data_IF_990266097594
#
_entry.id   IF_990266097594
#
_cell.length_a   1.000
_cell.length_b   1.000
_cell.length_c   1.000
_cell.angle_alpha   90.00
_cell.angle_beta   90.00
_cell.angle_gamma   90.00
#
_symmetry.space_group_name_H-M   'P 1'
#
loop_
_entity.id
_entity.type
_entity.pdbx_description
1 polymer ?
#
# COMPACT_ATOMS: atom_id res chain seq x y z
N UNK A 1 18.31 -6.03 12.59
CA UNK A 1 17.35 -4.54 12.41
C UNK A 1 16.14 -4.46 11.80
N UNK A 2 14.56 -4.57 12.49
CA UNK A 2 13.41 -4.28 11.46
C UNK A 2 12.99 -3.19 11.19
N UNK A 3 13.16 -2.64 10.33
CA UNK A 3 12.46 -1.22 9.92
C UNK A 3 11.57 -1.25 9.00
N UNK A 4 10.74 -0.16 8.40
CA UNK A 4 10.02 0.45 7.27
C UNK A 4 11.32 1.17 6.58
N UNK A 5 10.80 0.47 5.14
CA UNK A 5 11.85 1.06 3.93
C UNK A 5 12.13 2.91 3.95
N UNK A 6 10.32 3.14 4.67
CA UNK A 6 10.63 4.75 4.78
C UNK A 6 11.22 5.46 6.06
N UNK A 7 11.22 4.50 6.59
CA UNK A 7 12.49 5.10 7.85
C UNK A 7 13.42 4.71 7.81
N UNK A 8 14.26 3.32 6.84
CA UNK A 8 15.34 3.60 6.69
C UNK A 8 15.53 4.95 5.71
N UNK A 9 15.12 5.24 4.54
CA UNK A 9 15.30 6.23 3.25
C UNK A 9 15.35 7.77 4.13
N UNK A 10 13.70 8.24 5.07
CA UNK A 10 14.24 9.54 5.62
C UNK A 10 15.35 9.48 6.84
N UNK A 11 15.50 8.40 6.90
CA UNK A 11 17.20 8.32 7.66
C UNK A 11 18.73 8.78 6.88
N UNK A 12 18.56 8.01 5.78
CA UNK A 12 19.48 8.53 4.99
C UNK A 12 19.61 10.15 4.34
N UNK A 13 17.81 10.35 4.11
CA UNK A 13 17.99 12.26 3.36
C UNK A 13 17.98 12.83 4.65
N UNK A 14 17.75 12.82 5.95
CA UNK A 14 17.58 13.71 6.82
C UNK A 14 18.88 14.48 7.51
N UNK A 15 18.67 15.35 7.91
CA UNK A 15 20.01 16.28 8.83
C UNK A 15 19.63 16.03 10.12
N UNK A 16 19.03 15.89 10.92
CA UNK A 16 18.34 15.80 12.28
C UNK A 16 19.24 14.68 12.70
N UNK A 17 20.16 15.10 13.83
CA UNK A 17 20.68 13.92 14.59
C UNK A 17 20.19 12.68 15.46
N UNK A 18 18.76 13.08 15.50
CA UNK A 18 18.07 11.73 15.98
C UNK A 18 18.00 10.65 14.76
N UNK A 19 17.32 11.50 13.74
CA UNK A 19 17.39 10.57 12.83
C UNK A 19 18.61 9.75 12.52
N UNK A 20 19.47 10.67 11.98
CA UNK A 20 21.10 10.08 11.66
C UNK A 20 21.55 8.41 12.32
N UNK A 21 21.36 9.22 13.51
CA UNK A 21 22.19 8.16 14.34
C UNK A 21 22.29 7.09 14.58
N UNK A 22 21.14 6.46 14.24
CA UNK A 22 20.96 5.04 13.41
C UNK A 22 21.99 4.30 12.13
N UNK A 23 22.71 5.64 11.51
CA UNK A 23 23.32 5.51 10.05
C UNK A 23 25.02 4.70 10.27
N UNK A 24 25.31 4.75 11.21
CA UNK A 24 26.81 3.78 11.97
C UNK A 24 26.20 2.57 12.01
N UNK A 25 24.99 2.45 11.78
CA UNK A 25 24.65 0.30 11.27
C UNK A 25 24.40 0.20 10.47
N UNK A 26 24.84 0.88 9.23
CA UNK A 26 24.54 0.48 8.33
C UNK A 26 25.60 -0.09 7.42
N UNK A 27 26.73 0.83 7.44
CA UNK A 27 28.63 0.20 7.61
C UNK A 27 28.40 -1.18 7.75
N UNK A 28 28.62 -1.77 6.58
CA UNK A 28 29.02 -3.41 6.91
C UNK A 28 28.04 -3.95 6.80
N UNK A 29 27.14 -3.47 7.04
CA UNK A 29 25.33 -4.05 7.08
C UNK A 29 24.99 -5.52 5.74
N UNK A 30 24.23 -6.05 5.96
CA UNK A 30 23.39 -6.42 4.56
C UNK A 30 22.13 -5.85 5.29
N UNK A 31 21.76 -4.87 3.84
CA UNK A 31 20.54 -4.62 3.77
C UNK A 31 19.24 -5.34 3.03
N UNK A 32 18.01 -5.96 3.35
CA UNK A 32 17.26 -6.25 2.56
C UNK A 32 16.56 -5.48 2.69
N UNK A 33 15.73 -4.82 1.37
CA UNK A 33 14.62 -4.36 0.89
C UNK A 33 13.47 -5.55 -0.09
N UNK A 34 12.76 -5.51 0.84
CA UNK A 34 11.36 -6.15 0.37
C UNK A 34 10.62 -5.17 -0.03
N UNK A 35 9.47 -5.84 -1.15
CA UNK A 35 8.62 -5.18 -2.00
C UNK A 35 9.36 -3.97 -2.69
N UNK A 36 10.23 -4.02 -3.31
CA UNK A 36 10.98 -2.61 -3.76
C UNK A 36 10.36 -2.19 -4.84
N UNK A 37 9.23 -2.84 -5.47
CA UNK A 37 8.55 -1.81 -6.32
C UNK A 37 7.49 -0.94 -5.91
N UNK A 38 7.49 -1.04 -4.69
CA UNK A 38 6.76 -0.20 -3.77
C UNK A 38 7.70 1.25 -3.60
N UNK A 39 8.33 1.44 -3.88
CA UNK A 39 9.16 2.45 -4.33
C UNK A 39 8.73 3.96 -5.08
N UNK A 40 8.56 5.20 -4.56
CA UNK A 40 7.82 6.28 -5.44
C UNK A 40 8.87 6.54 -6.01
N UNK A 41 8.25 6.75 -7.51
CA UNK A 41 9.33 7.19 -9.25
C UNK A 41 9.72 8.23 -8.88
N UNK A 42 8.93 9.33 -8.01
CA UNK A 42 9.49 10.91 -8.06
C UNK A 42 11.19 10.56 -7.62
N UNK A 43 11.24 9.03 -6.59
CA UNK A 43 12.25 9.41 -5.09
C UNK A 43 13.74 8.36 -5.99
N UNK A 44 12.89 7.58 -6.74
CA UNK A 44 13.76 6.30 -7.07
C UNK A 44 15.03 6.53 -7.10
N UNK A 45 15.44 7.38 -8.35
CA UNK A 45 16.83 7.85 -8.54
C UNK A 45 17.39 8.25 -7.30
N UNK A 46 17.43 9.32 -6.68
CA UNK A 46 17.95 9.57 -5.58
C UNK A 46 18.24 8.12 -4.19
N UNK A 47 17.15 7.23 -4.51
CA UNK A 47 17.46 5.78 -3.35
C UNK A 47 18.05 5.26 -3.76
N UNK A 48 18.09 4.69 -5.13
CA UNK A 48 19.19 4.00 -5.73
C UNK A 48 20.46 4.49 -5.87
N UNK A 49 20.88 5.63 -5.70
CA UNK A 49 21.95 6.08 -5.56
C UNK A 49 22.95 6.17 -4.26
N UNK A 50 21.72 6.43 -3.38
CA UNK A 50 22.33 6.19 -1.78
C UNK A 50 22.43 4.83 -1.79
N UNK A 51 21.87 3.73 -2.10
CA UNK A 51 22.40 2.42 -2.07
C UNK A 51 23.49 1.88 -2.48
N UNK A 52 23.86 2.09 -3.82
CA UNK A 52 24.98 2.30 -5.02
C UNK A 52 26.31 2.76 -4.19
N UNK A 53 26.04 3.87 -3.44
CA UNK A 53 27.30 4.78 -2.89
C UNK A 53 27.15 3.09 -1.20
N UNK A 54 26.33 2.95 -0.95
CA UNK A 54 26.61 2.34 0.80
C UNK A 54 27.19 1.03 -0.02
N UNK A 55 26.91 -0.12 -1.16
CA UNK A 55 27.42 -0.72 -1.27
C UNK A 55 28.87 -0.67 -2.03
N UNK A 56 29.59 0.74 -2.47
CA UNK A 56 31.23 0.89 -3.14
C UNK A 56 31.69 1.55 -2.07
N UNK A 57 31.00 2.19 -1.21
CA UNK A 57 31.73 3.38 0.39
C UNK A 57 32.24 2.55 1.27
N UNK A 58 31.33 1.47 1.85
CA UNK A 58 30.73 1.69 3.31
C UNK A 58 30.51 -0.61 3.56
N UNK A 59 31.07 -0.88 2.94
CA UNK A 59 30.99 -2.44 2.58
C UNK A 59 29.59 -2.89 2.93
N UNK A 60 28.67 -2.40 2.21
CA UNK A 60 26.99 -2.81 2.81
C UNK A 60 26.62 -3.18 1.68
N UNK A 61 26.32 -4.50 1.61
CA UNK A 61 25.43 -5.68 0.59
C UNK A 61 24.06 -4.72 0.53
N UNK A 62 23.63 -4.91 -0.23
CA UNK A 62 21.82 -4.46 -0.60
C UNK A 62 21.36 -5.34 -1.07
N UNK A 63 20.01 -6.16 -0.82
CA UNK A 63 19.07 -7.31 -1.97
C UNK A 63 18.36 -6.60 -2.00
N UNK A 64 17.74 -6.79 -3.01
CA UNK A 64 16.55 -6.42 -3.60
C UNK A 64 15.85 -7.37 -3.91
N UNK A 65 14.35 -7.53 -3.07
CA UNK A 65 13.26 -8.47 -3.06
C UNK A 65 11.79 -7.93 -3.48
N UNK A 66 11.13 -8.60 -4.69
CA UNK A 66 10.08 -8.30 -4.76
C UNK A 66 9.65 -9.78 -5.63
N UNK A 67 8.06 -9.71 -5.38
CA UNK A 67 7.44 -10.43 -6.71
C UNK A 67 7.45 -10.44 -8.12
N UNK A 68 7.74 -9.40 -8.25
CA UNK A 68 7.54 -8.13 -9.28
C UNK A 68 8.86 -7.50 -9.45
N UNK A 69 9.96 -8.03 -9.87
CA UNK A 69 11.24 -7.47 -9.82
C UNK A 69 11.62 -6.45 -10.46
N UNK A 70 11.71 -4.87 -10.48
CA UNK A 70 11.72 -3.97 -11.25
C UNK A 70 12.96 -3.66 -12.34
N UNK A 71 12.63 -3.23 -13.30
CA UNK A 71 13.84 -3.05 -13.99
C UNK A 71 15.05 -2.25 -13.89
N UNK A 72 15.49 -2.18 -12.29
CA UNK A 72 16.62 -1.41 -12.13
C UNK A 72 17.67 -1.18 -12.60
N UNK A 73 18.18 -2.47 -12.92
CA UNK A 73 19.66 -2.63 -13.73
C UNK A 73 19.77 -2.31 -15.10
N UNK A 74 18.68 -1.67 -16.02
CA UNK A 74 18.62 -1.17 -17.13
C UNK A 74 18.86 0.26 -17.04
N UNK A 75 18.95 1.01 -15.89
CA UNK A 75 18.87 1.98 -15.83
C UNK A 75 20.07 2.69 -15.60
N UNK A 76 20.84 3.36 -16.32
CA UNK A 76 21.56 4.53 -16.83
C UNK A 76 23.14 4.24 -14.98
N UNK A 77 22.37 4.38 -13.77
CA UNK A 77 23.31 4.46 -12.18
C UNK A 77 23.58 3.35 -12.00
N UNK A 78 22.93 2.20 -12.90
CA UNK A 78 23.85 0.75 -13.04
C UNK A 78 24.69 0.07 -13.99
N UNK A 79 24.65 0.93 -14.80
CA UNK A 79 25.33 0.64 -16.57
C UNK A 79 26.71 -0.16 -15.88
N UNK A 80 27.42 -0.04 -14.99
CA UNK A 80 28.87 -0.15 -14.76
C UNK A 80 28.46 -1.04 -13.70
N UNK A 81 27.43 -1.66 -13.17
CA UNK A 81 27.23 -2.24 -12.39
C UNK A 81 26.77 -4.01 -12.80
N UNK A 82 27.27 -4.82 -12.64
CA UNK A 82 27.29 -6.33 -12.67
C UNK A 82 26.09 -6.61 -11.60
N UNK A 83 24.89 -7.22 -11.31
CA UNK A 83 24.26 -7.75 -10.12
C UNK A 83 24.22 -9.30 -10.08
N UNK A 84 24.35 -9.53 -8.57
CA UNK A 84 24.67 -10.69 -8.62
C UNK A 84 22.79 -11.65 -8.30
N UNK A 85 22.54 -12.07 -9.64
CA UNK A 85 21.34 -12.71 -9.21
C UNK A 85 21.39 -13.74 -8.04
N UNK A 86 20.37 -13.81 -7.04
CA UNK A 86 20.15 -14.64 -6.14
C UNK A 86 19.83 -15.93 -6.28
N UNK A 87 18.82 -15.72 -7.41
CA UNK A 87 18.19 -17.37 -7.95
C UNK A 87 19.23 -17.32 -9.12
N UNK A 88 19.88 -18.37 -9.58
CA UNK A 88 20.92 -18.57 -10.57
C UNK A 88 19.70 -18.62 -12.20
N UNK A 89 18.58 -19.49 -11.80
CA UNK A 89 17.48 -20.21 -13.15
C UNK A 89 16.28 -18.97 -12.75
N UNK A 90 16.04 -18.26 -12.97
CA UNK A 90 14.62 -17.47 -12.33
C UNK A 90 13.60 -18.37 -13.69
N UNK A 91 14.06 -18.11 -14.65
CA UNK A 91 12.72 -18.61 -16.09
C UNK A 91 12.57 -19.77 -15.59
N UNK A 92 13.09 -20.81 -15.40
CA UNK A 92 13.04 -22.24 -15.07
C UNK A 92 12.29 -22.73 -14.17
N UNK A 93 12.62 -21.97 -12.62
CA UNK A 93 11.34 -21.71 -11.51
C UNK A 93 10.48 -21.31 -11.76
N UNK A 94 10.11 -20.13 -12.32
CA UNK A 94 8.74 -19.64 -13.00
C UNK A 94 8.09 -20.59 -13.69
N UNK A 95 8.47 -21.40 -14.26
CA UNK A 95 8.48 -22.30 -15.97
C UNK A 95 7.16 -23.40 -15.10
N UNK A 96 8.27 -23.91 -13.64
CA UNK A 96 7.61 -24.91 -12.86
C UNK A 96 6.36 -24.45 -12.17
N UNK A 97 6.55 -23.49 -11.44
CA UNK A 97 5.60 -22.56 -11.03
C UNK A 97 4.29 -22.60 -11.37
N UNK A 98 4.72 -22.00 -12.89
CA UNK A 98 3.30 -21.73 -14.05
C UNK A 98 2.25 -22.82 -14.37
N UNK A 99 3.30 -23.82 -14.46
CA UNK A 99 3.21 -24.90 -14.83
C UNK A 99 1.79 -25.74 -13.46
N UNK A 100 1.54 -24.63 -12.55
CA UNK A 100 0.95 -25.33 -11.27
C UNK A 100 -0.40 -24.53 -11.54
N UNK A 101 -0.71 -23.04 -12.50
CA UNK A 101 -1.38 -22.23 -12.43
C UNK A 101 -2.46 -22.00 -11.28
N UNK A 102 -1.99 -21.26 -10.61
CA UNK A 102 -2.53 -21.47 -8.94
C UNK A 102 -4.40 -20.32 -9.61
N UNK A 103 -4.12 -19.53 -10.60
CA UNK A 103 -5.05 -18.34 -10.63
C UNK A 103 -5.44 -18.02 -12.09
N UNK A 104 -6.30 -17.92 -12.35
CA UNK A 104 -7.19 -17.34 -13.60
C UNK A 104 -7.69 -15.90 -13.46
N UNK A 105 -7.15 -15.06 -14.27
CA UNK A 105 -7.69 -13.81 -14.41
C UNK A 105 -8.76 -13.92 -15.39
N UNK A 106 -9.25 -13.02 -14.41
CA UNK A 106 -10.99 -12.47 -15.45
C UNK A 106 -11.11 -10.94 -15.58
N UNK A 107 -11.39 -10.72 -16.45
CA UNK A 107 -11.04 -9.21 -17.33
C UNK A 107 -12.45 -8.59 -17.25
N UNK A 108 -13.23 -7.73 -16.63
CA UNK A 108 -14.35 -6.91 -16.26
C UNK A 108 -14.71 -5.87 -16.57
N UNK A 109 -13.72 -5.35 -17.61
CA UNK A 109 -13.15 -3.90 -17.89
C UNK A 109 -14.26 -3.40 -19.35
N UNK A 110 -14.85 -4.08 -20.47
CA UNK A 110 -15.71 -3.92 -20.86
C UNK A 110 -16.85 -4.99 -20.94
N UNK A 111 -18.01 -4.50 -21.21
CA UNK A 111 -18.48 -3.06 -20.57
C UNK A 111 -18.13 -3.09 -18.94
N UNK A 112 -17.74 -1.66 -18.74
CA UNK A 112 -17.60 -1.42 -17.80
C UNK A 112 -18.70 -2.15 -16.62
N UNK A 113 -18.28 -2.55 -15.45
CA UNK A 113 -20.25 -2.81 -14.77
C UNK A 113 -19.80 -1.66 -13.12
N UNK A 114 -21.04 -1.33 -12.59
CA UNK A 114 -20.87 -0.12 -11.41
C UNK A 114 -20.53 -0.96 -10.38
N UNK A 115 -19.91 -0.60 -9.09
CA UNK A 115 -19.43 -1.16 -8.22
C UNK A 115 -20.40 -1.74 -7.29
N UNK A 116 -22.32 -1.50 -7.58
CA UNK A 116 -23.43 -2.08 -7.08
C UNK A 116 -23.29 -3.30 -7.83
N UNK A 117 -23.09 -3.72 -9.43
CA UNK A 117 -22.85 -4.72 -10.33
C UNK A 117 -22.10 -5.82 -9.73
N UNK A 118 -20.69 -5.04 -9.33
CA UNK A 118 -19.74 -6.32 -8.85
C UNK A 118 -19.89 -6.46 -7.44
N UNK A 119 -20.46 -5.78 -6.69
CA UNK A 119 -21.21 -6.32 -5.16
C UNK A 119 -21.96 -7.47 -5.27
N UNK A 120 -23.01 -7.35 -6.80
CA UNK A 120 -23.58 -8.52 -6.72
C UNK A 120 -23.53 -9.73 -7.30
N UNK A 121 -22.39 -9.20 -8.19
CA UNK A 121 -21.96 -10.85 -8.30
C UNK A 121 -20.98 -11.37 -7.41
N UNK A 122 -20.31 -10.69 -6.50
CA UNK A 122 -19.85 -10.83 -5.34
C UNK A 122 -20.75 -11.78 -3.79
N UNK A 123 -21.42 -11.25 -4.06
CA UNK A 123 -22.95 -11.70 -3.23
C UNK A 123 -23.55 -13.06 -3.06
N UNK A 124 -23.12 -13.94 -4.02
CA UNK A 124 -22.86 -15.67 -3.83
C UNK A 124 -21.68 -15.85 -4.03
N UNK A 125 -21.00 -15.14 -3.57
CA UNK A 125 -19.22 -16.03 -2.92
C UNK A 125 -19.36 -16.12 -2.08
N UNK A 126 -19.08 -17.91 -1.51
CA UNK A 126 -19.00 -18.52 -0.34
C UNK A 126 -17.66 -17.51 0.60
N UNK A 127 -16.77 -17.24 0.20
CA UNK A 127 -15.05 -16.76 0.77
C UNK A 127 -14.86 -15.92 -0.85
N UNK A 128 -14.95 -14.56 -0.23
CA UNK A 128 -14.38 -13.49 -0.78
C UNK A 128 -13.99 -12.19 -0.62
N UNK A 129 -12.75 -11.71 -1.52
CA UNK A 129 -12.08 -10.42 -1.10
C UNK A 129 -12.31 -9.41 -2.33
N UNK A 130 -12.51 -8.34 -2.12
CA UNK A 130 -12.93 -7.22 -3.01
C UNK A 130 -12.22 -6.31 -2.74
N UNK A 131 -11.26 -5.83 -3.26
CA UNK A 131 -10.27 -4.54 -3.11
C UNK A 131 -10.28 -3.29 -4.33
N UNK A 132 -10.46 -2.22 -3.69
CA UNK A 132 -10.58 -0.86 -4.12
C UNK A 132 -10.14 0.06 -4.25
N UNK A 133 -9.63 1.15 -5.23
CA UNK A 133 -8.83 2.43 -5.27
C UNK A 133 -9.27 3.06 -4.02
N UNK A 134 -9.99 3.26 -3.71
CA UNK A 134 -10.43 4.24 -2.52
C UNK A 134 -11.01 3.93 -1.80
N UNK A 135 -11.03 4.75 -0.39
CA UNK A 135 -12.04 4.52 1.14
C UNK A 135 -13.58 4.77 0.56
N UNK A 136 -13.75 5.73 -0.17
CA UNK A 136 -15.08 5.98 -0.84
C UNK A 136 -15.55 4.99 -1.68
N UNK A 137 -15.36 4.61 -2.28
CA UNK A 137 -15.42 3.16 -2.84
C UNK A 137 -15.34 2.12 -2.36
N UNK A 138 -14.46 1.70 -1.15
CA UNK A 138 -14.83 0.61 -0.24
C UNK A 138 -15.75 0.70 0.55
N UNK A 139 -16.03 1.79 0.97
CA UNK A 139 -17.25 2.12 1.53
C UNK A 139 -18.52 2.05 1.22
N UNK A 140 -18.61 2.50 -0.29
CA UNK A 140 -19.84 2.00 -1.22
C UNK A 140 -20.24 0.06 -1.54
N UNK A 141 -19.35 -0.07 -1.77
CA UNK A 141 -18.85 -1.74 -2.19
C UNK A 141 -19.43 -2.38 -1.22
N UNK A 142 -18.94 -2.14 0.96
CA UNK A 142 -19.33 -2.75 1.49
C UNK A 142 -20.67 -2.51 1.85
N UNK A 143 -21.46 -1.07 2.15
CA UNK A 143 -22.54 -0.55 2.18
C UNK A 143 -23.66 -1.98 1.39
N UNK A 144 -23.61 -2.01 0.11
CA UNK A 144 -23.92 -2.35 -0.93
C UNK A 144 -24.02 -4.40 -0.49
N UNK A 145 -22.69 -4.50 -0.50
CA UNK A 145 -22.59 -6.23 -0.80
C UNK A 145 -23.43 -6.34 0.59
N UNK A 146 -23.41 -5.64 1.85
CA UNK A 146 -24.08 -5.65 3.20
C UNK A 146 -25.55 -6.14 3.11
N UNK A 147 -26.14 -5.39 2.34
CA UNK A 147 -27.29 -5.59 1.76
C UNK A 147 -27.90 -6.31 1.02
N UNK A 148 -27.02 -7.23 0.13
CA UNK A 148 -27.13 -7.95 -0.76
C UNK A 148 -26.61 -9.60 -0.68
N UNK A 149 -26.11 -9.43 0.69
CA UNK A 149 -24.95 -10.81 0.25
C UNK A 149 -26.25 -12.45 1.03
N UNK A 150 -26.05 -12.76 0.20
CA UNK A 150 -26.76 -14.18 -0.11
C UNK A 150 -26.58 -15.60 0.14
N UNK A 151 -25.00 -15.39 0.16
CA UNK A 151 -24.14 -16.74 1.10
C UNK A 151 -24.32 -16.98 2.55
N UNK A 152 -24.82 -15.67 3.16
CA UNK A 152 -24.86 -15.49 4.55
C UNK A 152 -23.11 -15.17 4.79
N UNK A 153 -22.80 -15.26 6.56
CA UNK A 153 -21.76 -14.56 6.79
C UNK A 153 -21.98 -13.19 6.84
N UNK A 154 -20.74 -12.59 7.53
CA UNK A 154 -20.17 -10.97 7.62
C UNK A 154 -20.01 -10.49 6.10
N UNK A 155 -19.88 -9.61 5.47
CA UNK A 155 -19.26 -8.64 5.56
C UNK A 155 -18.37 -7.94 5.54
N UNK A 156 -17.38 -8.04 5.82
CA UNK A 156 -16.05 -7.01 6.63
C UNK A 156 -14.99 -6.01 5.68
N UNK A 157 -14.98 -4.83 6.55
CA UNK A 157 -14.54 -3.92 5.69
C UNK A 157 -12.91 -3.61 6.43
N UNK A 158 -11.83 -3.39 5.85
CA UNK A 158 -10.38 -3.02 6.15
C UNK A 158 -9.94 -2.13 5.17
N UNK A 159 -9.89 -0.63 5.89
CA UNK A 159 -9.14 0.22 5.24
C UNK A 159 -8.05 1.20 6.33
N UNK A 160 -7.53 2.29 6.09
CA UNK A 160 -6.29 2.85 7.01
C UNK A 160 -7.44 3.46 7.38
N UNK A 161 -9.15 3.88 7.43
CA UNK A 161 -10.00 4.80 8.33
C UNK A 161 -9.89 4.10 9.57
N UNK A 162 -9.72 3.03 9.83
CA UNK A 162 -10.33 1.98 10.80
C UNK A 162 -8.78 1.94 11.99
N UNK A 163 -8.83 2.42 13.32
CA UNK A 163 -8.12 1.78 14.49
C UNK A 163 -7.10 0.60 14.25
N UNK A 164 -5.76 1.10 14.53
CA UNK A 164 -5.00 0.23 14.25
C UNK A 164 -5.42 -1.47 14.98
N UNK A 165 -5.95 -1.42 16.17
CA UNK A 165 -6.62 -2.59 16.68
C UNK A 165 -7.88 -2.87 16.12
N UNK A 166 -8.64 -2.08 15.51
CA UNK A 166 -9.60 -2.41 14.86
C UNK A 166 -9.69 -3.65 13.48
N UNK A 167 -8.72 -3.02 12.72
CA UNK A 167 -7.88 -3.63 12.02
C UNK A 167 -7.42 -4.99 11.93
N UNK A 168 -6.82 -5.33 13.30
CA UNK A 168 -6.49 -6.41 13.81
C UNK A 168 -7.37 -7.00 14.52
N UNK A 169 -8.22 -6.62 15.25
CA UNK A 169 -10.13 -7.70 15.30
C UNK A 169 -10.50 -8.07 14.19
N UNK A 170 -10.76 -7.45 13.34
CA UNK A 170 -11.59 -7.46 11.59
C UNK A 170 -10.56 -8.98 11.09
N UNK A 171 -9.00 -8.44 11.05
CA UNK A 171 -8.33 -9.43 10.22
C UNK A 171 -8.16 -11.03 11.27
N UNK A 172 -8.51 -10.87 12.56
CA UNK A 172 -8.15 -12.00 13.00
C UNK A 172 -10.06 -12.83 13.03
N UNK A 173 -10.73 -12.20 12.77
CA UNK A 173 -12.06 -12.75 12.29
C UNK A 173 -12.07 -12.91 11.05
N UNK A 174 -11.43 -12.69 9.64
CA UNK A 174 -10.84 -13.04 8.43
C UNK A 174 -10.42 -14.37 8.68
N UNK A 175 -9.15 -14.11 9.15
CA UNK A 175 -8.33 -15.04 9.29
C UNK A 175 -9.14 -16.75 9.90
N UNK A 176 -9.69 -16.99 11.06
CA UNK A 176 -10.57 -17.70 11.88
C UNK A 176 -11.69 -17.65 10.59
N UNK A 177 -12.69 -17.76 10.10
CA UNK A 177 -13.76 -17.76 8.76
C UNK A 177 -13.04 -17.96 7.85
N UNK A 178 -11.79 -17.92 7.22
CA UNK A 178 -11.33 -18.59 5.99
C UNK A 178 -10.66 -20.33 6.51
N UNK A 179 -10.37 -20.12 7.86
CA UNK A 179 -9.75 -21.60 8.32
C UNK A 179 -10.45 -22.56 8.59
N UNK A 180 -11.85 -22.01 9.18
CA UNK A 180 -12.90 -22.86 9.21
C UNK A 180 -13.84 -22.88 8.22
N UNK A 181 -13.67 -22.56 6.43
CA UNK A 181 -14.45 -22.97 5.37
C UNK A 181 -15.38 -21.94 5.71
N UNK A 182 -16.04 -20.88 6.80
CA UNK A 182 -17.17 -20.27 6.97
C UNK A 182 -17.54 -19.19 5.54
N UNK A 183 -18.18 -18.65 5.53
CA UNK A 183 -18.70 -17.30 4.55
C UNK A 183 -18.04 -16.20 5.22
N UNK A 184 -17.61 -15.64 4.20
CA UNK A 184 -17.04 -14.52 4.58
C UNK A 184 -16.82 -13.59 3.68
N UNK A 185 -17.26 -12.60 3.25
CA UNK A 185 -16.54 -11.01 1.83
C UNK A 185 -16.19 -10.36 2.61
N UNK A 186 -15.05 -9.74 2.24
CA UNK A 186 -13.92 -8.70 3.01
C UNK A 186 -13.78 -7.33 1.21
N UNK A 187 -14.28 -6.30 1.87
CA UNK A 187 -14.22 -5.46 1.45
C UNK A 187 -12.79 -4.16 1.81
N UNK A 188 -12.10 -4.47 0.70
CA UNK A 188 -10.37 -3.75 1.23
C UNK A 188 -10.35 -2.46 0.46
N UNK A 189 -9.52 -1.86 0.73
CA UNK A 189 -8.44 -0.81 -0.06
C UNK A 189 -7.30 -1.83 -0.13
N UNK A 190 -6.29 -1.16 -0.37
CA UNK A 190 -4.71 -1.78 -0.69
C UNK A 190 -3.91 -2.05 0.38
N UNK A 191 -5.45 -1.86 1.66
CA UNK A 191 -3.93 -2.50 3.46
C UNK A 191 -3.71 -3.85 3.40
N UNK A 192 -4.52 -4.34 2.22
CA UNK A 192 -4.40 -6.57 2.43
C UNK A 192 -3.26 -6.78 1.14
N UNK A 193 -2.94 -5.52 0.52
CA UNK A 193 -2.12 -6.12 -0.35
C UNK A 193 -0.48 -6.71 0.21
N UNK A 194 -0.34 -5.44 1.00
CA UNK A 194 1.16 -6.11 1.23
C UNK A 194 1.11 -6.47 2.69
N UNK A 195 2.36 -7.41 3.05
CA UNK A 195 2.49 -7.55 5.16
C UNK A 195 1.08 -8.86 5.44
N UNK A 196 0.12 -8.85 4.72
CA UNK A 196 -1.10 -9.92 5.25
C UNK A 196 -0.95 -11.30 5.06
N UNK A 197 -1.34 -12.14 5.75
CA UNK A 197 -1.56 -13.81 5.24
C UNK A 197 -3.13 -13.83 5.04
N UNK A 198 -3.64 -13.56 3.83
CA UNK A 198 -5.27 -14.02 3.60
C UNK A 198 -5.23 -14.93 2.02
N UNK A 199 -6.13 -15.83 1.97
CA UNK A 199 -5.72 -16.99 1.09
C UNK A 199 -7.27 -17.06 0.39
N UNK A 200 -8.11 -16.92 -0.53
CA UNK A 200 -9.33 -16.48 -0.72
C UNK A 200 -10.04 -17.15 -2.28
N UNK A 201 -10.81 -17.91 -2.54
CA UNK A 201 -10.62 -19.07 -3.73
C UNK A 201 -11.01 -17.58 -4.62
N UNK A 202 -11.44 -16.48 -4.65
CA UNK A 202 -12.04 -15.08 -5.53
C UNK A 202 -11.64 -13.86 -5.07
N UNK A 203 -11.38 -13.41 -5.53
CA UNK A 203 -10.50 -11.71 -5.52
C UNK A 203 -10.60 -10.92 -6.37
N UNK A 204 -12.06 -10.34 -6.36
CA UNK A 204 -12.38 -8.69 -7.53
C UNK A 204 -11.46 -7.78 -6.75
N UNK A 205 -10.04 -7.12 -7.96
CA UNK A 205 -9.23 -6.26 -7.73
C UNK A 205 -9.99 -5.06 -8.89
N UNK A 206 -10.14 -4.05 -8.21
CA UNK A 206 -10.60 -3.09 -9.48
C UNK A 206 -8.86 -2.64 -10.02
N UNK A 207 -9.18 -1.81 -11.18
CA UNK A 207 -8.19 -1.94 -12.11
C UNK A 207 -7.36 -0.98 -11.39
N UNK A 208 -5.86 -1.31 -11.55
CA UNK A 208 -4.73 -0.60 -10.86
C UNK A 208 -3.20 -1.39 -11.48
N UNK A 209 -2.58 -0.18 -11.22
CA UNK A 209 -1.01 -1.02 -11.73
C UNK A 209 -0.57 -2.65 -11.86
N UNK A 210 0.18 -3.17 -12.51
CA UNK A 210 0.63 -4.52 -12.93
C UNK A 210 0.66 -5.41 -11.83
N UNK A 211 1.86 -4.33 -10.71
CA UNK A 211 2.33 -4.83 -9.57
C UNK A 211 1.35 -4.87 -8.58
N UNK A 212 0.03 -3.98 -8.57
CA UNK A 212 -0.91 -4.16 -7.21
C UNK A 212 -2.04 -5.26 -7.65
N UNK A 213 -2.32 -5.55 -9.15
CA UNK A 213 -3.16 -6.55 -9.98
C UNK A 213 -2.23 -7.77 -9.14
N UNK A 214 -1.29 -8.12 -9.64
CA UNK A 214 -0.03 -9.25 -9.13
C UNK A 214 0.08 -9.55 -7.84
N UNK A 215 0.01 -8.70 -6.75
CA UNK A 215 -0.14 -8.41 -5.35
C UNK A 215 -1.36 -9.07 -4.61
N UNK A 216 -2.59 -8.76 -5.75
CA UNK A 216 -4.02 -8.99 -4.91
C UNK A 216 -4.36 -10.85 -5.44
N UNK A 217 -3.71 -10.80 -6.65
CA UNK A 217 -3.68 -12.37 -7.05
C UNK A 217 -2.92 -12.96 -6.21
N UNK A 218 -1.83 -12.61 -5.38
CA UNK A 218 -1.10 -13.23 -4.33
C UNK A 218 -1.73 -13.81 -3.02
N UNK A 219 -3.53 -12.77 -3.08
CA UNK A 219 -3.89 -13.34 -1.93
C UNK A 219 -5.28 -14.44 -2.63
N UNK A 220 -5.26 -14.85 -3.67
CA UNK A 220 -6.20 -15.59 -4.40
C UNK A 220 -5.46 -17.13 -4.08
N UNK A 221 -6.06 -18.22 -3.92
CA UNK A 221 -5.26 -19.67 -3.92
C UNK A 221 -4.10 -19.71 -3.92
N UNK A 222 -3.44 -18.91 -2.59
CA UNK A 222 -1.84 -18.39 -2.12
C UNK A 222 -1.40 -19.90 -2.16
N UNK A 223 -2.37 -20.86 -0.76
CA UNK A 223 -1.77 -22.02 -0.82
C UNK A 223 -1.65 -23.21 -1.50
N UNK A 224 -2.39 -22.75 -2.57
CA UNK A 224 -2.60 -23.80 -3.80
C UNK A 224 -3.60 -24.90 -3.36
N UNK A 225 -4.46 -24.88 -2.50
CA UNK A 225 -5.41 -25.82 -1.86
C UNK A 225 -6.20 -26.11 -2.84
N UNK A 226 -6.44 -24.70 -3.53
CA UNK A 226 -7.88 -25.26 -4.95
C UNK A 226 -6.87 -25.55 -6.34
N UNK A 227 -7.45 -26.32 -7.44
CA UNK A 227 -7.32 -26.50 -8.78
C UNK A 227 -6.59 -25.16 -9.26
N UNK A 228 -7.51 -24.30 -9.03
CA UNK A 228 -7.53 -23.01 -9.64
C UNK A 228 -8.49 -21.88 -8.80
N UNK A 229 -7.77 -20.92 -8.17
CA UNK A 229 -8.26 -19.40 -7.83
C UNK A 229 -8.93 -18.75 -8.66
N UNK A 230 -9.55 -17.87 -8.65
CA UNK A 230 -10.33 -16.49 -9.57
C UNK A 230 -10.20 -15.45 -9.29
N UNK A 231 -9.27 -14.67 -10.18
CA UNK A 231 -8.89 -12.87 -9.69
C UNK A 231 -9.86 -11.89 -11.17
N UNK A 232 -10.68 -11.68 -10.30
CA UNK A 232 -11.68 -10.69 -11.21
C UNK A 232 -10.81 -9.23 -11.46
N UNK A 233 -10.53 -8.91 -12.56
CA UNK A 233 -9.78 -7.76 -12.53
C UNK A 233 -11.08 -6.77 -13.49
N UNK A 234 -11.62 -5.55 -12.55
CA UNK A 234 -12.39 -4.83 -12.94
C UNK A 234 -12.77 -3.47 -12.84
N UNK A 235 -13.09 -2.79 -13.63
CA UNK A 235 -13.19 -0.81 -13.92
C UNK A 235 -14.47 -0.81 -13.66
N UNK A 236 -14.43 -0.01 -12.55
CA UNK A 236 -15.99 0.68 -12.13
C UNK A 236 -16.18 1.40 -12.85
N UNK A 237 -17.80 1.74 -13.57
CA UNK A 237 -18.17 2.88 -14.66
C UNK A 237 -18.45 3.83 -14.07
N UNK A 238 -18.64 3.70 -12.26
CA UNK A 238 -19.16 4.72 -11.75
C UNK A 238 -17.60 4.83 -9.92
N UNK A 239 -16.87 3.97 -10.10
CA UNK A 239 -15.92 4.99 -9.49
C UNK A 239 -15.10 5.71 -9.40
N UNK A 240 -14.01 6.07 -8.35
CA UNK A 240 -13.60 7.35 -8.18
C UNK A 240 -12.14 7.29 -9.25
N UNK A 241 -12.37 7.20 -10.72
CA UNK A 241 -11.36 7.49 -11.95
C UNK A 241 -10.24 8.44 -11.50
N UNK A 242 -10.58 9.78 -11.21
CA UNK A 242 -9.82 10.68 -10.86
C UNK A 242 -8.93 10.60 -9.86
N UNK A 243 -9.73 9.92 -8.37
CA UNK A 243 -8.75 9.40 -7.42
C UNK A 243 -7.41 8.59 -7.55
N UNK A 244 -8.27 7.42 -8.76
CA UNK A 244 -6.97 6.46 -9.34
C UNK A 244 -6.00 7.01 -9.89
N UNK A 245 -6.78 7.69 -10.47
CA UNK A 245 -5.22 8.93 -11.98
C UNK A 245 -4.66 9.21 -11.13
N UNK A 246 -4.88 10.37 -10.15
CA UNK A 246 -3.90 10.77 -9.42
C UNK A 246 -2.61 9.82 -8.37
N UNK A 247 -3.35 8.93 -8.05
CA UNK A 247 -2.65 7.77 -7.11
C UNK A 247 -1.35 6.99 -8.36
N UNK A 248 -1.92 6.82 -9.33
CA UNK A 248 -1.32 5.59 -10.07
C UNK A 248 -0.49 6.42 -11.39
N UNK A 249 -1.02 7.40 -11.76
CA UNK A 249 -0.66 8.13 -13.01
C UNK A 249 -0.34 7.50 -14.18
N UNK A 250 0.53 7.28 -14.63
CA UNK A 250 0.96 7.10 -15.88
C UNK A 250 1.17 5.31 -15.73
N UNK A 251 1.25 4.47 -14.67
CA UNK A 251 1.52 3.75 -14.98
C UNK A 251 -0.04 2.58 -14.69
N UNK A 252 -1.50 3.27 -14.91
CA UNK A 252 -2.30 2.33 -15.11
C UNK A 252 -2.58 2.44 -16.61
N UNK A 253 -2.36 3.63 -17.27
CA UNK A 253 -2.53 3.28 -18.56
C UNK A 253 -1.35 2.56 -19.54
N UNK A 254 -0.16 2.20 -18.83
CA UNK A 254 0.84 1.39 -19.18
C UNK A 254 0.22 0.05 -19.23
N UNK A 255 -0.09 -0.39 -17.58
CA UNK A 255 -0.88 -1.38 -17.46
C UNK A 255 -1.91 -2.01 -18.72
N UNK A 256 -2.54 -1.06 -18.96
CA UNK A 256 -3.71 -0.95 -20.02
C UNK A 256 -3.44 -1.36 -21.25
N UNK A 257 -2.48 -1.00 -21.59
CA UNK A 257 -1.16 -1.37 -22.82
C UNK A 257 -0.70 -2.43 -23.02
N UNK A 258 -0.11 -2.84 -21.87
CA UNK A 258 0.42 -4.46 -21.71
C UNK A 258 -0.44 -5.36 -20.96
N UNK A 259 -1.62 -5.27 -20.54
CA UNK A 259 -2.16 -6.30 -19.93
C UNK A 259 -3.83 -6.38 -20.21
N UNK A 260 -4.52 -7.06 -20.44
CA UNK A 260 -6.29 -7.30 -20.84
C UNK A 260 -6.44 -8.01 -20.84
N UNK A 261 -7.49 -8.33 -21.22
CA UNK A 261 -8.34 -9.54 -21.90
C UNK A 261 -7.51 -10.26 -22.88
N UNK A 262 -7.77 -11.93 -22.50
CA UNK A 262 -6.56 -12.70 -23.27
C UNK A 262 -4.98 -12.89 -23.13
N UNK A 263 -4.65 -11.91 -21.69
CA UNK A 263 -3.40 -11.52 -21.97
C UNK A 263 -3.04 -12.18 -19.92
N UNK A 264 -2.64 -13.34 -20.20
CA UNK A 264 -1.59 -13.47 -18.72
C UNK A 264 -0.93 -12.67 -17.98
N UNK A 265 -1.38 -12.03 -16.97
CA UNK A 265 -0.54 -10.80 -16.04
C UNK A 265 0.79 -10.99 -15.41
N UNK A 266 0.97 -12.66 -14.94
CA UNK A 266 2.48 -12.71 -14.53
C UNK A 266 3.58 -13.37 -15.28
N UNK A 267 2.82 -12.92 -16.95
CA UNK A 267 4.39 -13.34 -17.60
C UNK A 267 5.60 -12.24 -17.20
N UNK A 268 7.16 -12.72 -16.74
CA UNK A 268 7.90 -12.15 -16.43
C UNK A 268 8.60 -10.93 -17.87
N UNK A 269 8.34 -11.28 -19.23
CA UNK A 269 8.34 -10.52 -20.28
C UNK A 269 7.57 -9.28 -20.42
N UNK A 270 6.21 -9.72 -20.23
CA UNK A 270 5.36 -9.18 -19.90
C UNK A 270 5.99 -7.90 -18.69
N UNK A 271 5.78 -8.36 -17.48
CA UNK A 271 6.56 -7.36 -16.24
C UNK A 271 7.68 -6.51 -16.57
N UNK A 272 8.73 -7.01 -17.38
CA UNK A 272 9.80 -6.20 -17.48
C UNK A 272 9.47 -5.13 -18.47
N UNK A 273 8.89 -5.85 -19.91
CA UNK A 273 8.52 -4.34 -20.67
C UNK A 273 7.46 -3.47 -19.96
N UNK A 274 6.67 -3.37 -19.06
CA UNK A 274 6.22 -2.82 -18.32
C UNK A 274 7.02 -1.69 -17.39
N UNK A 275 7.76 -2.26 -16.71
CA UNK A 275 8.59 -1.05 -15.78
C UNK A 275 9.90 -0.72 -16.84
N UNK A 276 10.43 -0.88 -18.00
CA UNK A 276 11.12 -0.10 -18.90
C UNK A 276 9.97 0.82 -19.30
N UNK A 277 8.43 0.44 -20.30
CA UNK A 277 8.10 2.10 -20.75
C UNK A 277 7.56 2.58 -19.28
N UNK A 278 7.29 2.12 -18.20
CA UNK A 278 6.87 3.54 -16.72
C UNK A 278 8.12 4.16 -16.58
N UNK A 279 9.36 3.51 -16.26
CA UNK A 279 10.22 4.65 -16.01
C UNK A 279 10.66 5.25 -17.60
N UNK A 280 10.64 4.94 -18.49
CA UNK A 280 10.65 5.87 -19.65
C UNK A 280 9.86 7.26 -19.76
N UNK A 281 8.74 6.68 -19.33
CA UNK A 281 7.16 7.75 -19.40
C UNK A 281 7.71 8.61 -18.25
N UNK A 282 7.54 8.56 -16.93
CA UNK A 282 7.75 9.14 -15.61
C UNK A 282 9.19 10.28 -16.13
N UNK A 283 10.01 9.65 -16.91
CA UNK A 283 11.36 10.40 -17.03
C UNK A 283 12.24 9.88 -15.61
N UNK A 284 12.12 9.04 -15.09
CA UNK A 284 12.62 8.95 -13.91
C UNK A 284 14.06 9.80 -13.77
N UNK A 285 15.36 9.58 -14.57
CA UNK A 285 16.26 9.37 -14.67
C UNK A 285 16.67 11.08 -14.60
N UNK A 286 15.79 11.89 -15.24
CA UNK A 286 15.57 13.27 -15.52
C UNK A 286 15.08 13.95 -15.27
N UNK A 287 14.21 13.32 -14.42
CA UNK A 287 13.54 13.47 -13.02
C UNK A 287 13.35 15.32 -12.71
N UNK A 288 12.92 16.43 -12.87
CA UNK A 288 13.53 18.02 -11.75
C UNK A 288 13.47 17.44 -10.49
N UNK A 289 13.06 16.55 -9.88
CA UNK A 289 13.20 16.58 -8.51
C UNK A 289 14.75 15.23 -8.11
N UNK A 290 14.76 14.21 -8.75
CA UNK A 290 16.22 13.53 -8.70
C UNK A 290 17.15 14.45 -8.73
N UNK A 291 17.12 15.31 -10.17
CA UNK A 291 18.10 16.31 -10.31
C UNK A 291 18.49 17.20 -9.47
N UNK A 292 17.37 17.97 -8.81
CA UNK A 292 17.50 18.86 -7.39
C UNK A 292 17.93 18.53 -6.41
N UNK A 293 17.30 17.27 -6.07
CA UNK A 293 18.31 16.31 -5.27
C UNK A 293 19.70 16.11 -5.26
N UNK A 294 20.06 15.73 -6.24
CA UNK A 294 21.44 15.15 -6.79
C UNK A 294 22.72 16.26 -6.66
N UNK A 295 22.12 17.55 -7.21
CA UNK A 295 22.36 19.08 -7.24
C UNK A 295 23.09 19.53 -5.76
N UNK A 296 21.90 19.16 -4.70
CA UNK A 296 21.68 20.04 -3.40
C UNK A 296 22.25 18.71 -2.08
N UNK A 297 22.43 17.91 -2.92
CA UNK A 297 23.58 16.71 -2.49
C UNK A 297 25.17 17.12 -2.47
N UNK A 298 25.43 17.23 -3.82
CA UNK A 298 26.58 17.71 -3.96
C UNK A 298 27.22 18.85 -3.89
N UNK A 299 26.25 20.20 -3.22
CA UNK A 299 26.55 21.23 -2.67
C UNK A 299 26.27 21.30 -0.97
N UNK A 300 26.50 19.95 -0.26
CA UNK A 300 26.14 20.07 0.87
C UNK A 300 24.92 20.60 1.35
N UNK A 301 24.27 20.63 0.40
CA UNK A 301 22.36 21.45 1.41
C UNK A 301 21.43 20.55 1.58
N UNK A 302 22.11 19.84 3.02
CA UNK A 302 20.92 18.44 3.36
C UNK A 302 19.83 19.02 4.27
N UNK A 303 19.69 20.45 4.51
CA UNK A 303 18.64 21.26 4.72
C UNK A 303 17.57 20.88 3.92
N UNK A 304 17.81 21.05 2.51
CA UNK A 304 16.99 21.19 1.19
C UNK A 304 16.43 19.73 0.46
N UNK A 305 17.56 19.23 0.90
CA UNK A 305 17.32 17.71 0.93
C UNK A 305 16.38 17.01 1.57
N UNK A 306 16.52 17.15 2.67
CA UNK A 306 15.41 16.79 4.08
C UNK A 306 14.23 17.27 3.88
N UNK A 307 14.01 18.26 3.49
CA UNK A 307 12.59 18.95 3.02
C UNK A 307 12.17 18.14 1.45
N UNK A 308 12.59 18.63 0.50
CA UNK A 308 12.66 17.54 -1.17
C UNK A 308 12.30 16.06 -0.74
N UNK A 309 13.06 15.22 -0.38
CA UNK A 309 13.18 14.06 0.12
C UNK A 309 11.97 13.72 1.05
N UNK A 310 10.23 12.87 -0.18
CA UNK A 310 9.59 12.21 1.15
C UNK A 310 9.06 10.88 0.66
N UNK A 311 8.87 10.04 1.12
CA UNK A 311 8.86 8.81 0.67
C UNK A 311 7.27 8.65 0.77
N UNK A 312 6.61 9.20 1.13
CA UNK A 312 5.12 9.05 1.26
C UNK A 312 4.59 10.55 0.40
N UNK A 313 3.55 10.71 -0.54
CA UNK A 313 3.18 12.06 -0.96
C UNK A 313 2.41 12.29 -0.66
N UNK A 314 1.07 11.34 -0.26
CA UNK A 314 0.24 11.38 0.81
C UNK A 314 0.89 11.83 2.40
N UNK A 315 0.78 12.82 2.88
CA UNK A 315 0.73 12.59 4.02
C UNK A 315 -0.30 12.64 4.75
N UNK A 316 -0.48 11.17 5.21
CA UNK A 316 -2.00 11.02 6.25
C UNK A 316 -1.27 11.34 7.29
N UNK A 317 -2.18 11.88 8.28
CA UNK A 317 -2.38 12.19 9.63
C UNK A 317 -2.87 11.60 10.69
N UNK A 318 -2.10 10.91 11.92
CA UNK A 318 -2.41 10.41 12.58
C UNK A 318 -3.64 10.92 13.53
N UNK A 319 -5.07 10.26 13.68
CA UNK A 319 -6.17 10.58 13.66
C UNK A 319 -6.39 9.52 15.16
N UNK A 320 -6.40 9.79 16.39
CA UNK A 320 -7.25 8.94 17.55
C UNK A 320 -8.77 9.15 17.38
N UNK A 321 -9.31 8.16 17.36
CA UNK A 321 -10.67 7.85 16.93
C UNK A 321 -11.53 7.06 18.52
N UNK A 322 -12.94 6.93 18.48
CA UNK A 322 -13.85 6.33 19.63
C UNK A 322 -13.88 5.26 19.37
N UNK A 323 -12.18 4.49 19.41
CA UNK A 323 -12.48 2.52 19.02
C UNK A 323 -11.31 1.98 20.59
N UNK A 324 -11.99 1.40 21.18
CA UNK A 324 -11.67 0.24 22.03
C UNK A 324 -12.09 0.85 23.53
N UNK A 325 -10.53 1.04 24.78
CA UNK A 325 -11.24 1.00 25.87
C UNK A 325 -11.12 3.07 25.85
N UNK A 326 -12.18 3.39 26.23
CA UNK A 326 -11.93 4.80 26.79
C UNK A 326 -11.23 5.15 27.45
N UNK A 327 -10.95 4.47 28.78
CA UNK A 327 -10.58 5.47 30.44
C UNK A 327 -9.32 5.33 29.78
N UNK A 328 -9.04 3.86 29.16
CA UNK A 328 -7.20 3.69 28.50
C UNK A 328 -6.86 4.52 27.83
N UNK A 329 -7.40 4.81 26.85
CA UNK A 329 -6.98 5.41 25.69
C UNK A 329 -6.99 7.13 26.25
N UNK A 330 -7.85 7.79 26.96
CA UNK A 330 -7.57 9.33 27.43
C UNK A 330 -6.91 9.17 28.23
N UNK A 331 -6.23 8.37 29.15
CA UNK A 331 -5.16 7.90 30.36
C UNK A 331 -3.92 8.06 29.31
N UNK A 332 -3.76 7.32 28.37
CA UNK A 332 -2.56 7.14 27.14
C UNK A 332 -2.48 8.77 26.75
N UNK A 333 -3.48 9.39 26.38
CA UNK A 333 -3.42 10.66 25.69
C UNK A 333 -2.91 11.83 26.73
N UNK A 334 -3.46 11.60 27.82
CA UNK A 334 -2.85 12.59 28.72
C UNK A 334 -1.64 12.18 29.32
N UNK A 335 -1.15 11.41 29.17
CA UNK A 335 0.39 11.12 29.52
C UNK A 335 1.12 11.88 28.46
N UNK A 336 0.79 11.93 27.31
CA UNK A 336 1.28 11.88 25.87
C UNK A 336 1.37 13.75 25.91
N UNK A 337 -0.03 14.18 26.56
CA UNK A 337 -0.28 16.14 26.20
C UNK A 337 0.50 16.27 27.49
N UNK A 338 0.55 15.55 28.94
CA UNK A 338 1.64 16.58 29.86
C UNK A 338 3.04 17.34 29.36
N UNK A 339 3.23 18.04 30.16
CA UNK A 339 4.02 19.06 30.28
C UNK A 339 5.06 18.43 30.83
N UNK A 340 6.46 18.77 29.19
CA UNK A 340 7.41 17.77 29.37
C UNK A 340 7.62 17.40 27.61
N UNK A 341 8.86 16.70 27.63
CA UNK A 341 9.15 15.95 26.48
C UNK A 341 8.27 15.03 26.22
N UNK A 342 7.98 14.93 24.38
CA UNK A 342 7.18 13.73 24.38
C UNK A 342 7.20 12.19 24.80
N UNK A 343 6.42 11.35 25.14
CA UNK A 343 6.42 10.39 25.82
C UNK A 343 6.32 9.48 24.56
N UNK A 344 7.46 9.18 23.64
CA UNK A 344 7.63 7.98 22.36
C UNK A 344 7.10 6.64 23.11
N UNK A 345 6.75 5.90 24.62
CA UNK A 345 6.15 4.76 24.71
C UNK A 345 4.60 5.19 24.78
N UNK A 346 4.42 6.51 25.41
CA UNK A 346 3.02 6.86 25.07
C UNK A 346 2.79 6.67 24.03
N UNK A 347 3.26 7.60 23.03
CA UNK A 347 2.81 7.23 21.46
C UNK A 347 2.31 6.07 21.00
N UNK A 348 3.67 5.17 21.27
CA UNK A 348 3.46 3.60 20.64
C UNK A 348 2.51 3.20 21.07
N UNK A 349 1.99 3.06 22.85
CA UNK A 349 0.69 2.57 22.99
C UNK A 349 -0.85 3.29 22.73
N UNK A 350 -0.76 4.39 22.11
CA UNK A 350 -1.61 5.38 21.48
C UNK A 350 -1.93 4.62 20.11
N UNK A 351 -0.98 4.31 19.40
CA UNK A 351 -0.98 2.87 18.03
C UNK A 351 -2.12 2.49 17.50
N UNK A 352 -2.18 1.97 18.63
CA UNK A 352 -3.85 0.76 18.28
C UNK A 352 -4.95 1.48 18.28
N UNK A 353 -4.95 3.09 18.69
CA UNK A 353 -6.39 3.83 18.62
C UNK A 353 -6.44 4.83 17.52
N UNK A 354 -5.10 4.68 16.89
CA UNK A 354 -4.64 5.64 15.39
C UNK A 354 -5.57 4.81 14.43
N UNK A 355 -6.54 6.11 13.72
CA UNK A 355 -6.49 5.67 12.21
C UNK A 355 -5.45 6.87 11.94
N UNK A 356 -5.66 6.84 10.21
CA UNK A 356 -4.93 7.50 9.12
C UNK A 356 -5.86 8.30 8.42
N UNK A 357 -5.91 9.70 8.35
CA UNK A 357 -6.57 10.92 7.58
C UNK A 357 -5.41 11.28 6.63
N UNK A 358 -6.15 12.04 5.51
CA UNK A 358 -5.10 12.30 4.55
C UNK A 358 -5.22 13.58 4.68
N UNK A 359 -4.18 14.35 5.17
CA UNK A 359 -4.00 16.13 5.53
C UNK A 359 -4.82 16.96 5.23
N UNK A 360 -5.09 17.25 3.87
CA UNK A 360 -6.63 17.86 3.70
C UNK A 360 -7.70 17.83 3.78
N UNK A 361 -8.25 16.37 4.11
CA UNK A 361 -9.35 15.96 4.62
C UNK A 361 -9.01 16.42 6.15
N UNK A 362 -8.57 16.23 7.34
CA UNK A 362 -7.90 15.84 8.46
C UNK A 362 -8.47 17.48 8.73
N UNK A 363 -7.57 18.33 8.26
CA UNK A 363 -7.26 19.67 8.01
C UNK A 363 -9.14 20.61 7.87
N UNK A 364 -9.70 19.75 7.13
CA UNK A 364 -11.16 20.09 6.51
C UNK A 364 -12.33 20.00 7.42
N UNK A 365 -12.09 18.56 7.95
CA UNK A 365 -12.96 18.14 9.31
C UNK A 365 -12.55 18.31 10.41
N UNK A 366 -10.97 19.46 10.82
CA UNK A 366 -10.79 20.16 11.76
C UNK A 366 -11.50 21.41 11.57
N UNK A 367 -11.83 22.30 10.55
CA UNK A 367 -12.41 23.34 10.23
C UNK A 367 -14.05 22.89 10.45
N UNK A 368 -14.48 21.85 10.15
CA UNK A 368 -15.89 21.72 9.96
C UNK A 368 -16.45 20.89 11.49
N UNK A 369 -15.48 20.69 12.27
CA UNK A 369 -15.56 20.44 13.87
C UNK A 369 -16.12 18.26 14.38
N UNK A 370 -15.14 18.21 13.14
CA UNK A 370 -15.17 16.95 13.04
C UNK A 370 -14.27 16.25 13.71
N UNK A 371 -13.20 16.87 13.50
CA UNK A 371 -11.40 16.76 14.70
C UNK A 371 -11.17 17.98 14.80
N UNK A 372 -10.60 18.05 15.96
CA UNK A 372 -9.82 18.27 16.40
C UNK A 372 -8.15 18.35 17.03
N UNK A 373 -7.25 19.78 16.34
CA UNK A 373 -5.67 19.11 16.29
C UNK A 373 -5.44 18.86 18.22
N UNK A 374 -4.61 18.18 18.34
CA UNK A 374 -3.89 17.93 20.06
C UNK A 374 -2.35 18.51 19.71
N UNK A 375 -2.01 17.58 19.00
CA UNK A 375 0.32 17.83 19.12
C UNK A 375 0.37 17.53 17.56
N UNK A 376 1.73 18.34 17.12
CA UNK A 376 1.92 18.53 16.01
C UNK A 376 1.06 18.11 14.85
N UNK A 377 0.88 17.10 14.43
CA UNK A 377 -0.01 16.37 13.19
C UNK A 377 -0.81 15.88 13.96
N UNK A 378 -1.39 15.24 15.06
CA UNK A 378 -2.07 14.17 15.79
C UNK A 378 -3.26 14.99 15.76
N UNK A 379 -4.41 14.95 15.27
CA UNK A 379 -5.91 15.13 15.41
C UNK A 379 -6.47 14.01 16.72
N UNK A 380 -7.23 14.75 17.18
CA UNK A 380 -8.54 13.73 17.61
C UNK A 380 -10.08 13.92 16.71
N UNK A 381 -10.48 12.74 16.40
CA UNK A 381 -12.28 12.64 15.93
C UNK A 381 -13.05 12.79 16.59
N UNK A 382 -13.94 14.04 16.42
CA UNK A 382 -14.82 14.10 17.37
C UNK A 382 -16.22 13.93 16.63
N UNK A 383 -16.32 13.04 15.30
CA UNK A 383 -17.24 12.53 14.53
C UNK A 383 -17.73 11.40 14.82
N UNK A 384 -18.92 10.43 14.38
CA UNK A 384 -19.33 9.36 14.15
C UNK A 384 -18.05 8.43 13.44
N UNK A 385 -17.62 7.48 14.55
CA UNK A 385 -16.93 6.08 14.51
C UNK A 385 -17.49 5.10 13.89
N UNK A 386 -17.98 4.49 12.73
CA UNK A 386 -18.59 3.76 12.36
C UNK A 386 -18.04 2.23 13.00
N UNK A 387 -19.38 1.26 13.22
CA UNK A 387 -18.32 0.34 14.24
C UNK A 387 -17.72 -0.94 13.03
N UNK A 388 -18.11 -0.37 11.68
CA UNK A 388 -17.73 -1.56 10.60
C UNK A 388 -16.46 -1.06 9.78
N UNK A 389 -16.34 0.23 9.57
CA UNK A 389 -15.94 1.12 8.39
C UNK A 389 -14.67 2.27 8.78
N UNK A 390 -15.08 2.56 10.49
CA UNK A 390 -14.02 3.44 11.13
C UNK A 390 -14.85 5.27 10.40
N UNK A 391 -13.86 5.97 10.36
CA UNK A 391 -14.06 7.20 9.79
C UNK A 391 -14.46 7.22 8.06
N UNK A 392 -16.41 7.09 8.57
CA UNK A 392 -17.19 6.84 7.31
C UNK A 392 -17.89 8.37 7.06
N UNK A 393 -17.78 8.68 5.82
CA UNK A 393 -18.95 10.37 5.75
C UNK A 393 -20.06 10.15 5.03
N UNK A 394 -20.79 8.69 5.35
CA UNK A 394 -21.92 8.47 5.23
C UNK A 394 -22.17 8.73 2.98
N UNK A 395 -23.40 8.39 2.84
CA UNK A 395 -24.20 9.26 1.88
C UNK A 395 -24.37 10.24 1.27
N UNK A 396 -24.81 11.33 2.53
CA UNK A 396 -24.77 12.80 2.49
C UNK A 396 -23.69 13.55 2.61
N UNK A 397 -22.42 12.72 1.91
CA UNK A 397 -20.84 13.21 1.93
C UNK A 397 -21.40 14.81 1.85
N UNK A 398 -20.30 15.67 3.20
CA UNK A 398 -19.90 17.16 3.06
C UNK A 398 -19.51 16.83 1.29
N UNK A 399 -20.13 17.48 0.61
CA UNK A 399 -19.87 17.94 -0.73
C UNK A 399 -18.18 18.24 -0.84
N UNK A 400 -17.61 17.29 -0.79
CA UNK A 400 -15.86 17.70 -0.54
C UNK A 400 -15.19 18.28 -1.79
#
# INVERSE_FOLDING_TARGET
MVTTTVQLFESLFDRRPAAMRKLHRLAGAVIVLDEVQALPDAMLMPILTVLRHLTEYFGTSVVLASATQPEFFGLDIFRDLTPTQVIKQPQELFDELQAIRRVRFQWRTTPKLSLAEIADEAADQHQVLLIVNTTRDAARVHRHLAAVRRCGGPVLHLSTRMAGAHVRAVMRTVETRLRDGQPVAVVSTQLVEAGVDLDFPRVYRAFAPAEALLQAAGRCNRNGLLPEGTVVVFEPADGDARAAQLMYGAALEITRAQFGPGRDLDRLDALARYYKIRYAVDNIENSSTATQITTLRRDFNFTKVADLFTMIDERTVPVLVPYGDSAERYRILDQLLADGPVDRSAYRRLQPYLAALPRPLAVRAATAGYARPLLSDLHEWTGDYHPDRGIDYGTGGFIF
#
